data_IF_362264887761
#
_entry.id   IF_362264887761
#
_cell.length_a   1.000
_cell.length_b   1.000
_cell.length_c   1.000
_cell.angle_alpha   90.00
_cell.angle_beta   90.00
_cell.angle_gamma   90.00
#
_symmetry.space_group_name_H-M   'P 1'
#
loop_
_entity.id
_entity.type
_entity.pdbx_description
1 polymer ?
#
# COMPACT_ATOMS: atom_id res chain seq x y z
N UNK A 1 -9.78 5.97 -25.39
CA UNK A 1 -8.34 6.19 -26.36
C UNK A 1 -7.49 6.51 -25.54
N UNK A 2 -6.14 5.31 -25.50
CA UNK A 2 -4.80 5.87 -24.91
C UNK A 2 -4.39 7.14 -25.71
N UNK A 3 -4.00 7.98 -25.46
CA UNK A 3 -3.15 8.56 -26.07
C UNK A 3 -1.92 7.67 -26.52
N UNK A 4 -1.60 7.49 -27.52
CA UNK A 4 -0.47 6.90 -28.03
C UNK A 4 0.21 8.17 -28.09
N UNK A 5 1.23 8.34 -27.50
CA UNK A 5 2.47 9.82 -27.73
C UNK A 5 2.34 9.76 -29.45
N UNK A 6 1.24 10.43 -29.36
CA UNK A 6 0.82 11.33 -30.82
C UNK A 6 2.61 11.93 -31.03
N UNK A 7 3.74 11.69 -31.80
CA UNK A 7 4.20 12.99 -32.16
C UNK A 7 3.76 13.66 -32.84
N UNK A 8 2.85 14.67 -31.97
CA UNK A 8 2.76 15.86 -32.66
C UNK A 8 4.37 16.57 -32.56
N UNK A 9 4.95 17.21 -33.58
CA UNK A 9 5.87 17.95 -33.52
C UNK A 9 5.71 19.08 -32.11
N UNK A 10 6.27 19.24 -31.26
CA UNK A 10 5.90 20.09 -30.15
C UNK A 10 6.56 21.50 -31.04
N UNK A 11 6.19 22.24 -31.45
CA UNK A 11 6.30 23.66 -31.78
C UNK A 11 6.91 24.01 -30.30
N UNK A 12 8.02 24.50 -30.16
CA UNK A 12 8.69 24.86 -29.34
C UNK A 12 8.14 26.04 -28.72
N UNK A 13 7.19 26.11 -27.60
CA UNK A 13 6.96 27.18 -27.37
C UNK A 13 8.65 27.76 -26.70
N UNK A 14 8.84 29.01 -27.60
CA UNK A 14 10.22 29.35 -27.43
C UNK A 14 10.29 30.06 -25.85
N UNK A 15 9.78 30.42 -24.89
CA UNK A 15 9.60 30.60 -23.88
C UNK A 15 9.14 30.15 -22.40
N UNK A 16 8.46 28.59 -23.20
CA UNK A 16 8.34 27.20 -22.15
C UNK A 16 9.83 26.73 -21.83
N UNK A 17 10.57 26.83 -20.54
CA UNK A 17 11.80 26.34 -19.70
C UNK A 17 11.38 24.42 -19.39
N UNK A 18 11.93 23.42 -20.43
CA UNK A 18 11.99 22.15 -19.78
C UNK A 18 12.04 21.38 -18.47
N UNK A 19 11.03 21.06 -18.06
CA UNK A 19 11.19 20.55 -16.43
C UNK A 19 12.75 19.94 -16.56
N UNK A 20 13.09 18.94 -17.29
CA UNK A 20 14.50 18.40 -17.46
C UNK A 20 15.26 19.12 -17.12
N UNK A 21 15.32 20.58 -17.28
CA UNK A 21 16.63 21.52 -17.67
C UNK A 21 16.44 22.22 -15.88
N UNK A 22 15.05 22.37 -15.32
CA UNK A 22 14.77 22.93 -14.30
C UNK A 22 15.06 21.97 -13.05
N UNK A 23 15.09 20.87 -13.17
CA UNK A 23 15.63 19.66 -12.12
C UNK A 23 16.96 19.14 -12.34
N UNK A 24 17.65 19.14 -10.83
CA UNK A 24 18.66 18.20 -10.65
C UNK A 24 18.80 17.07 -10.67
N UNK A 25 19.61 16.75 -11.89
CA UNK A 25 19.73 15.41 -12.11
C UNK A 25 20.36 14.59 -10.99
N UNK A 26 21.12 14.99 -9.83
CA UNK A 26 21.40 13.97 -8.59
C UNK A 26 20.11 13.88 -7.30
N UNK A 27 18.97 14.63 -7.97
CA UNK A 27 17.75 14.45 -6.99
C UNK A 27 17.58 13.33 -6.75
N UNK A 28 16.65 12.89 -5.40
CA UNK A 28 16.06 11.24 -5.82
C UNK A 28 15.13 11.03 -6.57
N UNK A 29 14.17 11.63 -6.64
CA UNK A 29 13.05 11.77 -7.52
C UNK A 29 13.45 11.20 -8.75
N UNK A 30 14.74 12.33 -9.44
CA UNK A 30 14.84 12.43 -10.71
C UNK A 30 15.63 10.89 -11.05
N UNK A 31 16.65 10.09 -10.06
CA UNK A 31 17.39 9.16 -10.14
C UNK A 31 16.23 7.79 -10.08
N UNK A 32 15.37 7.79 -9.32
CA UNK A 32 14.11 6.70 -9.41
C UNK A 32 13.28 6.87 -10.52
N UNK A 33 12.83 7.50 -10.98
CA UNK A 33 12.50 8.17 -11.65
C UNK A 33 12.77 7.11 -13.30
N UNK A 34 14.21 7.53 -13.60
CA UNK A 34 15.21 6.96 -14.55
C UNK A 34 15.48 5.64 -14.42
N UNK A 35 15.56 4.93 -12.73
CA UNK A 35 15.28 3.33 -12.53
C UNK A 35 14.24 2.74 -13.25
N UNK A 36 12.56 3.26 -13.42
CA UNK A 36 11.92 2.78 -13.56
C UNK A 36 11.57 2.41 -14.66
N UNK A 37 10.70 1.21 -15.06
CA UNK A 37 10.54 0.74 -16.36
C UNK A 37 8.96 1.32 -16.37
N UNK A 38 8.69 2.49 -16.97
CA UNK A 38 7.33 2.90 -17.40
C UNK A 38 6.72 2.25 -17.91
N UNK A 39 7.02 1.76 -19.18
CA UNK A 39 6.80 1.39 -20.62
C UNK A 39 6.33 0.02 -19.98
N UNK A 40 6.47 -0.39 -19.23
CA UNK A 40 6.16 -2.03 -18.51
C UNK A 40 4.71 -1.64 -17.91
N UNK A 41 4.34 -0.54 -17.43
CA UNK A 41 2.94 -0.12 -16.89
C UNK A 41 2.16 0.01 -18.05
N UNK A 42 2.70 0.74 -18.99
CA UNK A 42 1.54 1.08 -20.05
C UNK A 42 1.23 0.22 -20.93
N UNK A 43 2.14 -1.00 -20.84
CA UNK A 43 1.81 -2.46 -21.74
C UNK A 43 0.78 -3.46 -20.30
N UNK A 44 1.16 -3.56 -19.65
CA UNK A 44 0.45 -4.12 -18.53
C UNK A 44 -1.31 -3.68 -18.37
N UNK A 45 -1.36 -2.39 -18.34
CA UNK A 45 -2.62 -1.86 -17.52
C UNK A 45 -3.60 -1.43 -19.49
N UNK A 46 -2.38 -1.44 -20.52
CA UNK A 46 -3.47 -1.47 -21.87
C UNK A 46 -5.02 -1.81 -21.95
N UNK A 47 -4.99 -3.33 -21.51
CA UNK A 47 -5.95 -4.30 -21.25
C UNK A 47 -6.72 -3.17 -20.55
N UNK A 48 -6.69 -2.02 -19.33
CA UNK A 48 -7.29 -1.73 -18.82
C UNK A 48 -8.42 -0.72 -19.33
N UNK A 49 -8.21 -0.41 -20.72
CA UNK A 49 -8.49 0.89 -21.28
C UNK A 49 -9.12 0.59 -22.41
N UNK A 50 -10.53 1.32 -23.26
CA UNK A 50 -11.03 1.44 -24.56
C UNK A 50 -10.26 1.91 -24.99
N UNK A 51 -9.28 1.14 -26.34
CA UNK A 51 -8.83 2.15 -27.60
C UNK A 51 -9.35 3.21 -27.75
N UNK A 52 -10.98 2.95 -28.17
CA UNK A 52 -11.44 3.63 -29.35
C UNK A 52 -12.82 4.00 -28.80
N UNK A 53 -13.39 3.94 -27.80
CA UNK A 53 -14.49 4.74 -27.11
C UNK A 53 -14.34 5.43 -25.64
N UNK A 54 -15.01 7.15 -25.73
CA UNK A 54 -14.63 7.71 -24.32
C UNK A 54 -13.32 8.48 -24.76
N UNK A 55 -13.39 10.03 -23.42
CA UNK A 55 -12.50 10.92 -23.50
C UNK A 55 -11.29 10.70 -23.48
N UNK A 56 -10.33 11.30 -24.15
CA UNK A 56 -9.16 10.65 -24.08
C UNK A 56 -8.24 9.84 -22.40
N UNK A 57 -7.81 9.06 -22.18
CA UNK A 57 -7.79 9.06 -21.04
C UNK A 57 -6.36 9.63 -20.32
N UNK A 58 -6.04 9.48 -18.72
CA UNK A 58 -4.76 10.63 -18.59
C UNK A 58 -3.64 9.38 -18.76
N UNK A 59 -2.69 9.80 -18.96
CA UNK A 59 -1.42 9.02 -19.45
C UNK A 59 -1.45 7.75 -18.43
N UNK A 60 -1.20 6.37 -18.59
CA UNK A 60 -0.79 5.57 -18.06
C UNK A 60 0.44 6.04 -16.36
N UNK A 61 1.06 6.47 -16.88
CA UNK A 61 2.63 6.88 -15.74
C UNK A 61 2.15 7.95 -15.33
N UNK A 62 1.25 9.12 -15.68
CA UNK A 62 0.97 9.70 -14.69
C UNK A 62 0.33 9.72 -13.84
N UNK A 63 -0.94 8.60 -14.02
CA UNK A 63 -1.61 8.04 -12.50
C UNK A 63 -0.99 7.29 -11.65
N UNK A 64 0.16 6.31 -12.32
CA UNK A 64 0.84 5.41 -11.67
C UNK A 64 1.84 6.35 -11.02
N UNK A 65 2.57 7.53 -11.38
CA UNK A 65 3.60 8.63 -10.69
C UNK A 65 2.51 9.07 -9.55
N UNK A 66 1.67 9.71 -9.65
CA UNK A 66 0.39 10.40 -8.77
C UNK A 66 0.19 8.67 -7.81
N UNK A 67 0.03 7.81 -7.90
CA UNK A 67 -0.18 6.84 -6.96
C UNK A 67 1.06 6.27 -6.23
N UNK A 68 2.49 6.70 -6.65
CA UNK A 68 3.38 5.88 -6.00
C UNK A 68 3.69 7.14 -4.97
N UNK A 69 3.99 8.49 -5.55
CA UNK A 69 3.83 9.72 -4.59
C UNK A 69 2.98 9.56 -3.29
N UNK A 70 1.90 9.36 -3.63
CA UNK A 70 1.25 9.58 -2.62
C UNK A 70 1.16 7.90 -1.39
N UNK A 71 1.62 7.08 -1.54
CA UNK A 71 2.40 5.72 -1.24
C UNK A 71 3.40 6.04 -0.34
N UNK A 72 4.19 6.68 -1.14
CA UNK A 72 5.87 7.10 -0.88
C UNK A 72 5.76 8.23 0.67
N UNK A 73 4.55 9.14 0.19
CA UNK A 73 5.12 10.38 1.43
C UNK A 73 3.60 10.40 1.83
N UNK A 74 2.92 9.37 2.14
CA UNK A 74 1.44 9.20 2.75
C UNK A 74 0.84 10.10 3.06
N UNK A 75 0.15 10.39 1.89
CA UNK A 75 -0.49 11.86 1.83
C UNK A 75 -2.15 11.24 1.04
N UNK A 76 -2.83 12.30 1.20
CA UNK A 76 -4.45 12.11 0.53
C UNK A 76 -4.36 12.05 -0.95
N UNK A 77 -5.49 12.24 -1.21
CA UNK A 77 -5.54 11.96 -3.46
C UNK A 77 -5.38 13.62 -3.53
N UNK A 78 -5.92 14.28 -2.48
CA UNK A 78 -5.89 15.95 -2.51
C UNK A 78 -4.61 16.60 -2.69
N UNK A 79 -3.88 16.08 -1.17
CA UNK A 79 -2.72 16.36 -1.14
C UNK A 79 -1.41 16.36 -2.10
N UNK A 80 -1.62 14.97 -2.74
CA UNK A 80 -1.08 14.67 -4.07
C UNK A 80 -1.17 15.62 -5.26
N UNK A 81 -2.54 15.71 -5.22
CA UNK A 81 -2.46 16.66 -6.57
C UNK A 81 -2.21 18.21 -6.50
N UNK A 82 -2.33 19.12 -5.12
CA UNK A 82 -1.93 19.63 -4.45
C UNK A 82 -0.32 20.16 -4.34
N UNK A 83 0.21 19.29 -4.23
CA UNK A 83 1.51 19.14 -3.59
C UNK A 83 2.75 18.75 -5.40
N UNK A 84 1.32 18.48 -6.56
CA UNK A 84 2.08 18.01 -7.62
C UNK A 84 2.42 19.20 -8.49
N UNK A 85 1.30 20.24 -8.21
CA UNK A 85 1.03 21.80 -9.03
C UNK A 85 2.06 22.84 -8.51
N UNK A 86 2.91 22.50 -6.72
CA UNK A 86 4.10 23.38 -6.46
C UNK A 86 5.30 22.82 -7.01
N UNK A 87 5.25 21.27 -7.32
CA UNK A 87 6.95 20.96 -7.14
C UNK A 87 7.07 20.08 -8.64
N UNK A 88 7.86 20.84 -8.94
CA UNK A 88 8.53 20.60 -10.95
C UNK A 88 8.85 18.92 -10.43
N UNK A 89 9.65 18.78 -9.72
CA UNK A 89 10.27 16.98 -9.33
C UNK A 89 9.48 16.41 -9.49
N UNK A 90 7.92 17.01 -8.91
CA UNK A 90 6.69 15.81 -9.34
C UNK A 90 6.55 15.53 -10.50
N UNK A 91 6.26 17.00 -10.92
CA UNK A 91 5.50 16.92 -12.60
C UNK A 91 6.55 15.94 -13.41
N UNK A 92 8.23 16.14 -13.24
CA UNK A 92 8.82 15.71 -14.20
C UNK A 92 8.92 14.19 -13.94
N UNK A 93 8.75 13.61 -12.04
CA UNK A 93 8.84 12.21 -12.06
C UNK A 93 7.28 11.46 -12.93
N UNK A 94 6.63 12.04 -12.73
CA UNK A 94 4.82 11.61 -13.51
C UNK A 94 5.25 11.72 -14.73
N UNK A 95 5.83 12.54 -15.55
CA UNK A 95 6.09 12.14 -16.75
C UNK A 95 6.00 13.78 -17.50
N UNK A 96 5.51 14.74 -16.91
CA UNK A 96 5.53 16.08 -17.29
C UNK A 96 7.01 16.58 -18.41
N UNK A 97 6.46 17.33 -18.71
CA UNK A 97 7.67 17.86 -20.07
C UNK A 97 7.95 19.67 -19.29
N UNK A 98 6.67 19.82 -19.36
CA UNK A 98 6.22 22.10 -19.18
C UNK A 98 6.02 21.76 -17.47
N UNK A 99 5.95 22.87 -16.79
CA UNK A 99 5.72 23.21 -15.77
C UNK A 99 4.17 23.68 -15.97
N UNK A 100 3.27 22.86 -14.88
CA UNK A 100 1.61 22.66 -15.29
C UNK A 100 1.10 23.55 -13.45
N UNK A 101 0.34 24.56 -14.30
CA UNK A 101 -0.19 24.75 -12.50
C UNK A 101 -1.51 24.63 -12.15
N UNK A 102 -2.40 23.40 -13.57
CA UNK A 102 -3.20 22.78 -12.70
C UNK A 102 -3.21 21.22 -12.53
N UNK A 103 -4.02 20.71 -11.40
CA UNK A 103 -3.48 19.22 -11.49
C UNK A 103 -4.18 18.97 -12.71
N UNK A 104 -3.35 17.36 -13.20
CA UNK A 104 -3.55 16.75 -13.90
C UNK A 104 -4.55 15.64 -13.80
N UNK A 105 -6.06 15.91 -12.56
CA UNK A 105 -6.39 15.31 -12.42
C UNK A 105 -7.29 15.38 -11.43
N UNK A 106 -8.28 14.85 -10.71
CA UNK A 106 -9.14 14.75 -9.44
C UNK A 106 -9.12 13.60 -8.59
N UNK A 107 -9.70 14.05 -7.71
CA UNK A 107 -9.38 12.88 -6.34
C UNK A 107 -10.53 11.74 -7.06
N UNK A 108 -11.86 12.08 -7.36
CA UNK A 108 -12.79 11.38 -7.66
C UNK A 108 -12.02 10.27 -9.42
N UNK A 109 -11.40 10.68 -9.88
CA UNK A 109 -10.33 9.77 -11.10
C UNK A 109 -9.24 9.18 -10.77
N UNK A 110 -9.13 9.63 -9.30
CA UNK A 110 -7.62 8.58 -9.00
C UNK A 110 -8.31 7.34 -8.48
N UNK A 111 -9.74 7.93 -7.45
CA UNK A 111 -10.42 6.71 -7.18
C UNK A 111 -10.88 5.89 -7.53
N UNK A 112 -11.24 6.15 -9.22
CA UNK A 112 -11.65 5.77 -10.43
C UNK A 112 -10.62 4.61 -10.97
N UNK A 113 -9.42 5.30 -11.03
CA UNK A 113 -7.95 4.51 -11.30
C UNK A 113 -8.01 3.59 -10.46
N UNK A 114 -7.81 3.65 -9.24
CA UNK A 114 -7.81 2.11 -8.05
C UNK A 114 -8.65 1.05 -8.39
N UNK A 115 -9.77 1.86 -8.45
CA UNK A 115 -10.13 0.11 -8.75
C UNK A 115 -10.74 -0.13 -10.13
N UNK A 116 -9.53 0.05 -11.17
CA UNK A 116 -9.84 -0.37 -12.19
C UNK A 116 -8.08 -0.94 -12.54
N UNK A 117 -7.26 -0.60 -11.40
CA UNK A 117 -5.71 -1.45 -11.28
C UNK A 117 -5.70 -2.62 -10.92
N UNK A 118 -6.78 -3.18 -10.04
CA UNK A 118 -6.86 -4.64 -9.45
C UNK A 118 -5.41 -5.10 -8.54
N UNK A 119 -5.68 -6.25 -8.59
CA UNK A 119 -4.67 -6.65 -7.73
C UNK A 119 -3.07 -7.15 -8.33
N UNK A 120 -3.68 -7.27 -9.38
CA UNK A 120 -2.48 -7.93 -10.62
C UNK A 120 -1.84 -7.24 -11.51
N UNK A 121 -2.27 -5.96 -11.33
CA UNK A 121 -1.22 -4.80 -11.96
C UNK A 121 -0.74 -4.21 -10.63
N UNK A 122 -0.83 -4.43 -9.15
CA UNK A 122 -0.42 -3.91 -8.10
C UNK A 122 1.16 -4.65 -7.87
N UNK A 123 0.80 -5.90 -7.82
CA UNK A 123 1.53 -6.56 -8.13
C UNK A 123 2.96 -6.44 -8.94
N UNK A 124 2.48 -6.66 -10.19
CA UNK A 124 3.33 -5.61 -11.44
C UNK A 124 4.66 -4.32 -10.95
N UNK A 125 3.67 -3.56 -10.46
CA UNK A 125 4.20 -2.35 -9.98
C UNK A 125 5.43 -2.60 -8.53
N UNK A 126 4.88 -3.13 -8.03
CA UNK A 126 6.10 -3.97 -7.17
C UNK A 126 6.88 -4.82 -7.22
N UNK A 127 6.90 -5.91 -8.10
CA UNK A 127 7.59 -6.57 -9.20
C UNK A 127 8.64 -5.73 -9.74
N UNK A 128 8.34 -4.47 -10.13
CA UNK A 128 9.35 -3.38 -11.06
C UNK A 128 9.77 -2.97 -9.81
N UNK A 129 9.51 -2.48 -9.12
CA UNK A 129 10.41 -2.09 -7.66
C UNK A 129 11.51 -3.03 -7.19
N UNK A 130 11.60 -4.31 -7.38
CA UNK A 130 12.45 -5.21 -7.05
C UNK A 130 13.37 -5.45 -8.53
N UNK A 131 12.84 -5.65 -9.26
CA UNK A 131 13.67 -5.67 -10.38
C UNK A 131 14.34 -4.36 -11.22
N UNK A 132 14.03 -3.51 -10.60
CA UNK A 132 14.68 -1.83 -10.58
C UNK A 132 16.07 -1.94 -9.82
N UNK A 133 15.73 -2.44 -8.54
CA UNK A 133 16.60 -2.73 -7.71
C UNK A 133 17.71 -3.54 -8.18
N UNK A 134 17.49 -4.81 -8.40
CA UNK A 134 18.34 -6.14 -9.33
C UNK A 134 19.20 -5.24 -10.22
N UNK A 135 18.62 -4.61 -11.42
CA UNK A 135 19.18 -4.07 -12.35
C UNK A 135 19.96 -2.75 -12.03
N UNK A 136 20.18 -2.18 -10.97
CA UNK A 136 20.85 -1.37 -10.15
C UNK A 136 21.75 -1.69 -9.42
N UNK A 137 21.57 -2.69 -9.05
CA UNK A 137 22.52 -3.43 -8.49
C UNK A 137 22.66 -2.93 -6.92
N UNK A 138 21.40 -2.59 -6.33
CA UNK A 138 20.95 -2.10 -5.32
C UNK A 138 20.42 -3.51 -4.29
N UNK A 139 20.37 -4.14 -4.45
CA UNK A 139 19.32 -5.88 -4.12
C UNK A 139 20.31 -6.87 -4.90
N UNK A 140 20.14 -8.04 -4.29
CA UNK A 140 20.64 -9.41 -5.09
C UNK A 140 19.14 -10.39 -4.65
N UNK A 141 19.61 -11.27 -6.16
CA UNK A 141 18.55 -12.08 -6.24
C UNK A 141 18.66 -12.86 -4.59
N UNK A 142 20.18 -13.48 -4.72
CA UNK A 142 20.00 -14.44 -3.96
C UNK A 142 19.48 -13.80 -1.99
N UNK A 143 19.49 -12.66 -2.01
CA UNK A 143 19.05 -11.97 -0.68
C UNK A 143 17.70 -12.43 -0.56
N UNK A 144 16.71 -12.54 -1.56
CA UNK A 144 15.34 -12.92 -2.02
C UNK A 144 15.24 -14.46 -1.65
N UNK A 145 16.24 -15.79 -1.94
CA UNK A 145 15.89 -16.97 -1.13
C UNK A 145 15.04 -17.12 0.80
N UNK A 146 16.09 -16.13 1.08
CA UNK A 146 15.54 -15.87 2.30
C UNK A 146 14.98 -15.09 3.12
N UNK A 147 13.70 -15.06 3.53
CA UNK A 147 12.40 -14.40 3.57
C UNK A 147 12.33 -14.17 5.19
N UNK A 148 11.58 -13.62 6.08
CA UNK A 148 10.57 -13.62 6.51
C UNK A 148 9.24 -13.28 6.53
N UNK A 149 8.32 -13.78 7.15
CA UNK A 149 6.77 -13.71 7.28
C UNK A 149 6.13 -13.48 8.15
N UNK A 150 5.60 -12.57 8.20
CA UNK A 150 4.51 -12.01 9.44
C UNK A 150 2.83 -11.25 9.27
N UNK A 151 2.22 -11.32 10.29
CA UNK A 151 1.19 -10.67 9.67
C UNK A 151 0.45 -9.73 10.61
N UNK A 152 0.08 -8.91 10.45
CA UNK A 152 -0.39 -7.54 11.02
C UNK A 152 -1.98 -7.39 11.14
N UNK A 153 -2.29 -6.37 11.73
CA UNK A 153 -4.22 -5.60 11.16
C UNK A 153 -3.85 -4.45 10.58
N UNK A 154 -4.56 -4.10 9.41
CA UNK A 154 -4.87 -3.36 9.00
C UNK A 154 -6.14 -2.84 8.98
N UNK A 155 -5.89 -2.06 9.65
CA UNK A 155 -6.89 -1.13 10.29
C UNK A 155 -8.06 0.04 9.43
N UNK A 156 -9.12 -0.39 9.86
CA UNK A 156 -10.09 0.55 8.94
C UNK A 156 -10.33 1.63 9.30
N UNK A 157 -10.81 2.43 8.72
CA UNK A 157 -11.05 4.08 9.24
C UNK A 157 -12.57 3.91 9.55
N UNK A 158 -13.06 3.42 10.28
CA UNK A 158 -14.11 3.53 11.88
C UNK A 158 -14.28 4.02 12.91
N UNK A 159 -15.41 4.72 13.10
CA UNK A 159 -15.43 4.89 14.47
C UNK A 159 -15.63 4.27 15.00
N UNK A 160 -14.69 3.71 16.46
CA UNK A 160 -15.26 2.77 17.50
C UNK A 160 -16.37 2.05 17.59
N UNK A 161 -16.93 0.70 17.11
CA UNK A 161 -17.94 0.32 17.06
C UNK A 161 -18.58 0.01 18.69
N UNK A 162 -20.05 0.68 18.83
CA UNK A 162 -20.74 0.66 19.94
C UNK A 162 -22.00 0.02 19.26
N UNK A 163 -22.98 -1.20 20.16
CA UNK A 163 -24.15 -1.32 19.54
C UNK A 163 -25.20 -0.03 19.43
N UNK A 164 -25.19 0.72 20.43
CA UNK A 164 -25.90 1.90 20.15
C UNK A 164 -25.73 2.93 18.33
N UNK A 165 -24.05 3.24 18.41
CA UNK A 165 -23.90 3.79 17.46
C UNK A 165 -24.08 2.89 15.89
N UNK A 166 -23.92 1.72 15.69
CA UNK A 166 -24.47 0.69 14.47
C UNK A 166 -25.96 1.02 14.48
N UNK A 167 -26.65 0.48 15.27
CA UNK A 167 -27.92 0.75 15.21
C UNK A 167 -28.48 1.99 15.01
N UNK A 168 -28.12 3.31 15.47
CA UNK A 168 -28.64 4.57 14.89
C UNK A 168 -27.96 5.15 13.58
N UNK A 169 -26.54 4.46 12.90
CA UNK A 169 -25.92 4.33 11.84
C UNK A 169 -26.70 3.40 10.79
N UNK A 170 -27.50 2.68 11.18
CA UNK A 170 -28.49 1.73 10.08
C UNK A 170 -29.43 2.73 10.17
N UNK A 171 -29.87 3.17 10.99
CA UNK A 171 -31.27 3.36 10.72
C UNK A 171 -31.12 4.68 9.81
N UNK A 172 -29.97 5.78 10.50
CA UNK A 172 -29.47 6.82 9.20
C UNK A 172 -29.31 6.49 7.68
N UNK A 173 -28.70 5.61 7.66
CA UNK A 173 -28.40 4.89 5.84
C UNK A 173 -30.17 4.64 5.48
N UNK A 174 -30.95 3.60 5.93
CA UNK A 174 -32.07 3.43 5.93
C UNK A 174 -33.01 4.23 5.58
N UNK A 175 -33.15 5.59 6.16
CA UNK A 175 -33.90 6.64 6.20
C UNK A 175 -33.31 7.55 5.36
N UNK A 176 -32.10 7.80 4.82
CA UNK A 176 -31.46 8.94 3.97
C UNK A 176 -31.63 8.16 2.28
N UNK A 177 -31.68 6.82 2.51
CA UNK A 177 -31.47 5.55 1.10
C UNK A 177 -33.74 6.00 1.14
N UNK A 178 -33.83 5.61 1.84
CA UNK A 178 -35.44 5.48 1.37
C UNK A 178 -36.20 7.16 1.11
N UNK A 179 -35.33 7.95 1.58
CA UNK A 179 -36.26 9.69 1.45
C UNK A 179 -35.49 9.65 -0.11
N UNK A 180 -34.71 9.46 -0.86
CA UNK A 180 -34.18 9.06 -2.01
C UNK A 180 -35.06 8.38 -3.17
N UNK A 181 -35.70 7.46 -2.64
CA UNK A 181 -37.00 6.82 -3.38
C UNK A 181 -37.72 7.32 -3.32
N UNK A 182 -37.83 7.93 -2.49
CA UNK A 182 -39.20 8.62 -2.25
C UNK A 182 -40.30 7.73 -1.01
N UNK A 183 -39.75 7.18 -0.40
CA UNK A 183 -40.32 6.35 0.51
C UNK A 183 -40.36 7.72 1.84
N UNK A 184 -41.81 6.95 2.14
CA UNK A 184 -42.32 8.21 3.39
C UNK A 184 -42.44 6.90 4.65
N UNK A 185 -41.32 7.55 5.41
CA UNK A 185 -41.20 6.66 7.01
C UNK A 185 -42.83 7.48 7.63
N UNK A 186 -43.10 6.61 8.73
CA UNK A 186 -44.57 6.13 9.61
C UNK A 186 -43.67 7.46 10.59
N UNK A 187 -42.22 7.07 11.27
CA UNK A 187 -41.07 7.94 11.86
C UNK A 187 -40.08 7.41 11.67
N UNK A 188 -39.06 8.50 11.31
CA UNK A 188 -37.94 8.25 10.70
C UNK A 188 -36.83 8.28 12.04
N UNK A 189 -37.41 8.83 13.30
CA UNK A 189 -36.75 9.08 14.72
C UNK A 189 -35.58 9.54 14.65
N UNK A 190 -34.98 10.74 13.91
CA UNK A 190 -33.64 10.86 13.71
C UNK A 190 -33.35 11.83 15.01
N UNK A 191 -34.13 12.81 15.65
CA UNK A 191 -33.80 13.48 16.86
C UNK A 191 -34.06 12.82 17.72
N UNK A 192 -34.70 11.35 18.26
CA UNK A 192 -34.95 10.51 19.66
C UNK A 192 -33.35 9.81 19.05
N UNK A 193 -33.02 9.14 17.99
CA UNK A 193 -31.87 8.41 17.56
C UNK A 193 -30.84 8.75 18.38
N UNK A 194 -30.75 10.55 17.88
CA UNK A 194 -29.32 11.29 18.48
C UNK A 194 -29.28 11.41 20.21
N UNK A 195 -30.60 11.33 20.63
CA UNK A 195 -30.87 11.75 22.57
C UNK A 195 -30.63 10.42 23.02
N UNK A 196 -31.35 8.83 21.90
CA UNK A 196 -30.72 7.78 22.38
C UNK A 196 -29.20 7.58 23.17
N UNK A 197 -28.17 8.15 21.78
CA UNK A 197 -27.15 7.56 21.38
C UNK A 197 -26.42 8.40 23.13
N UNK A 198 -26.54 9.84 23.39
CA UNK A 198 -26.21 10.16 24.52
C UNK A 198 -26.71 9.68 25.77
N UNK A 199 -27.91 9.58 25.98
CA UNK A 199 -28.71 8.48 27.39
C UNK A 199 -27.63 7.59 27.13
N UNK A 200 -27.69 6.67 26.33
CA UNK A 200 -26.40 5.34 26.18
C UNK A 200 -24.72 5.81 26.73
N UNK A 201 -24.75 6.69 26.19
CA UNK A 201 -23.33 7.06 26.67
C UNK A 201 -22.63 7.76 28.08
N UNK A 202 -23.88 8.58 28.39
CA UNK A 202 -23.97 8.47 29.94
C UNK A 202 -24.15 7.18 30.67
N UNK A 203 -25.56 6.63 30.51
CA UNK A 203 -25.35 5.50 31.25
C UNK A 203 -24.23 4.17 31.69
N UNK A 204 -23.31 4.59 30.43
CA UNK A 204 -22.00 3.44 30.19
C UNK A 204 -21.32 4.10 30.70
N UNK A 205 -21.50 5.73 30.92
CA UNK A 205 -20.05 6.49 31.77
C UNK A 205 -20.18 5.75 33.32
N UNK A 206 -21.63 6.08 33.68
CA UNK A 206 -22.21 5.70 34.92
C UNK A 206 -22.11 4.28 35.66
N UNK A 207 -21.18 3.43 35.02
CA UNK A 207 -21.65 2.13 35.13
C UNK A 207 -23.32 1.74 35.33
N UNK A 208 -24.18 2.19 34.56
CA UNK A 208 -25.86 1.95 34.91
C UNK A 208 -25.85 0.97 33.30
N UNK A 209 -25.03 -0.61 33.66
CA UNK A 209 -25.59 -1.43 32.36
C UNK A 209 -26.92 -1.82 32.27
N UNK A 210 -27.82 -1.73 33.34
CA UNK A 210 -29.47 -2.26 32.84
C UNK A 210 -29.99 -0.99 32.50
N UNK A 211 -29.89 0.01 32.67
CA UNK A 211 -30.66 1.44 32.21
C UNK A 211 -29.60 1.57 30.16
N UNK A 212 -28.63 1.22 30.12
CA UNK A 212 -27.79 0.97 28.98
C UNK A 212 -28.43 0.06 28.03
N UNK A 213 -28.43 -1.25 28.46
CA UNK A 213 -29.46 -2.19 27.66
C UNK A 213 -31.11 -1.81 27.32
N UNK A 214 -31.43 -1.06 28.47
CA UNK A 214 -33.19 -1.08 27.84
C UNK A 214 -32.70 0.60 27.44
N UNK A 215 -31.73 1.26 26.38
CA UNK A 215 -31.85 2.08 25.50
C UNK A 215 -31.35 1.61 24.42
N UNK A 216 -30.32 0.51 24.54
CA UNK A 216 -30.54 -0.69 22.33
C UNK A 216 -31.44 -1.13 22.88
N UNK A 217 -32.52 -1.60 23.71
CA UNK A 217 -33.38 -2.25 23.38
C UNK A 217 -34.70 -1.42 22.56
N UNK A 218 -34.74 -0.06 23.19
CA UNK A 218 -35.48 1.02 22.52
C UNK A 218 -34.95 1.11 21.30
N UNK A 219 -33.85 1.34 20.67
CA UNK A 219 -32.77 1.40 19.81
C UNK A 219 -33.10 0.42 18.61
N UNK A 220 -33.16 -0.82 19.15
CA UNK A 220 -33.45 -1.68 18.32
C UNK A 220 -35.02 -1.70 17.58
N UNK A 221 -35.99 -1.43 18.47
CA UNK A 221 -37.14 -1.06 18.20
C UNK A 221 -37.76 -0.13 16.75
N UNK A 222 -36.31 1.39 16.94
CA UNK A 222 -36.59 2.61 15.83
C UNK A 222 -36.10 1.59 14.78
N UNK A 223 -35.11 0.60 14.65
CA UNK A 223 -34.04 0.31 13.47
C UNK A 223 -35.54 -0.33 12.50
N UNK A 224 -36.13 -1.73 13.81
CA UNK A 224 -36.93 -2.77 12.99
C UNK A 224 -38.40 -1.95 12.96
N UNK A 225 -38.98 -0.73 13.30
CA UNK A 225 -39.96 0.12 12.36
C UNK A 225 -39.95 0.88 11.01
N UNK A 226 -38.27 0.88 10.88
CA UNK A 226 -37.96 1.92 9.75
C UNK A 226 -37.47 1.06 8.88
N UNK A 227 -37.11 -0.34 8.75
CA UNK A 227 -37.13 -1.31 8.11
C UNK A 227 -38.19 -1.82 7.64
N UNK A 228 -39.52 -2.34 8.94
CA UNK A 228 -40.55 -2.55 8.16
C UNK A 228 -41.27 -1.33 7.07
N UNK A 229 -40.90 -0.35 7.32
CA UNK A 229 -41.54 1.22 6.78
C UNK A 229 -41.05 0.85 5.05
N UNK A 230 -39.77 0.84 4.85
CA UNK A 230 -38.99 0.39 3.95
C UNK A 230 -39.44 -0.54 3.12
N UNK A 231 -39.54 -1.78 3.85
CA UNK A 231 -39.29 -3.11 3.13
C UNK A 231 -41.09 -3.20 2.81
N UNK A 232 -42.21 -2.47 3.33
CA UNK A 232 -43.19 -2.65 2.20
C UNK A 232 -43.30 -1.87 1.65
N UNK A 233 -42.36 -0.86 1.37
CA UNK A 233 -42.77 0.50 0.47
C UNK A 233 -42.19 0.23 -1.00
N UNK A 234 -40.83 -0.38 -0.53
CA UNK A 234 -40.00 -1.27 -1.73
C UNK A 234 -40.74 -2.59 -2.47
N UNK A 235 -42.01 -3.31 -1.61
CA UNK A 235 -43.00 -3.76 -2.81
C UNK A 235 -43.44 -3.08 -3.92
N UNK A 236 -43.78 -1.79 -3.57
CA UNK A 236 -44.66 -0.89 -4.30
C UNK A 236 -43.79 0.04 -5.52
N UNK A 237 -42.50 -0.02 -5.16
CA UNK A 237 -41.03 0.46 -6.38
C UNK A 237 -40.84 -0.18 -7.54
N UNK A 238 -41.18 -0.07 -9.09
CA UNK A 238 -40.80 -0.13 -9.68
C UNK A 238 -39.77 0.70 -10.45
N UNK A 239 -38.60 0.50 -10.13
CA UNK A 239 -36.89 1.25 -10.94
C UNK A 239 -37.45 1.34 -12.25
N UNK A 240 -37.70 2.75 -12.72
CA UNK A 240 -37.49 3.29 -13.84
C UNK A 240 -36.24 3.82 -14.73
N UNK A 241 -34.93 3.66 -13.72
CA UNK A 241 -33.43 3.76 -14.32
C UNK A 241 -32.55 3.55 -13.63
N UNK A 242 -31.31 3.29 -14.04
CA UNK A 242 -30.33 2.65 -13.75
C UNK A 242 -30.35 3.07 -11.73
N UNK A 243 -29.92 4.44 -11.88
CA UNK A 243 -29.54 5.29 -10.94
C UNK A 243 -30.83 4.27 -9.57
N UNK A 244 -31.85 4.20 -10.04
CA UNK A 244 -33.18 3.70 -9.03
C UNK A 244 -32.50 2.52 -8.51
N UNK A 245 -32.13 1.82 -9.81
CA UNK A 245 -31.95 0.26 -9.33
C UNK A 245 -31.05 -0.03 -8.45
N UNK A 246 -29.69 0.91 -8.67
CA UNK A 246 -29.24 0.82 -7.75
C UNK A 246 -28.82 1.50 -6.44
N UNK A 247 -30.11 2.28 -6.17
CA UNK A 247 -30.33 2.55 -4.72
C UNK A 247 -31.23 1.64 -4.04
N UNK A 248 -32.01 1.00 -5.01
CA UNK A 248 -32.97 -0.20 -4.18
C UNK A 248 -31.91 -1.44 -3.72
N UNK A 249 -31.35 -2.20 -5.26
CA UNK A 249 -29.60 -2.61 -3.84
C UNK A 249 -29.17 -2.30 -3.28
N UNK A 250 -29.03 -0.77 -2.97
CA UNK A 250 -28.15 -0.55 -1.99
C UNK A 250 -29.10 -0.30 -0.50
N UNK A 251 -30.40 0.09 -0.81
CA UNK A 251 -31.83 -0.29 0.22
C UNK A 251 -31.54 -1.81 0.69
N UNK A 252 -31.42 -2.95 -0.24
CA UNK A 252 -31.79 -4.43 0.32
C UNK A 252 -30.43 -4.81 1.16
N UNK A 253 -29.55 -3.75 0.61
CA UNK A 253 -28.45 -4.30 1.90
C UNK A 253 -28.27 -3.73 3.22
N UNK A 254 -28.45 -2.12 3.37
CA UNK A 254 -29.06 -1.95 4.69
C UNK A 254 -29.99 -2.46 5.65
N UNK A 255 -30.96 -3.36 4.78
CA UNK A 255 -32.69 -3.58 5.30
C UNK A 255 -31.65 -5.30 6.04
N UNK A 256 -30.83 -5.77 5.16
CA UNK A 256 -30.01 -7.16 5.76
C UNK A 256 -29.34 -6.81 6.87
N UNK A 257 -28.30 -6.02 6.84
CA UNK A 257 -27.42 -5.40 7.32
C UNK A 257 -28.57 -4.98 9.20
N UNK A 258 -29.27 -4.03 8.59
CA UNK A 258 -30.21 -3.66 10.08
C UNK A 258 -31.34 -5.19 10.54
N UNK A 259 -31.41 -6.07 9.96
CA UNK A 259 -32.13 -7.65 10.26
C UNK A 259 -30.91 -7.89 11.33
N UNK A 260 -29.64 -8.02 10.70
CA UNK A 260 -28.45 -8.77 11.49
C UNK A 260 -27.97 -7.91 12.90
N UNK A 261 -28.27 -6.33 12.81
CA UNK A 261 -27.96 -5.78 13.93
C UNK A 261 -29.11 -6.05 15.13
N UNK A 262 -30.44 -5.88 14.92
CA UNK A 262 -31.48 -5.98 15.27
C UNK A 262 -30.99 -7.34 16.23
N UNK A 263 -30.64 -8.39 15.38
CA UNK A 263 -30.50 -10.08 16.03
C UNK A 263 -29.72 -9.98 17.00
N UNK A 264 -28.12 -9.17 16.29
CA UNK A 264 -27.21 -9.15 17.35
C UNK A 264 -27.19 -8.72 18.33
N UNK A 265 -26.45 -10.03 19.72
CA UNK A 265 -26.60 -9.67 21.01
C UNK A 265 -24.69 -9.39 21.28
N UNK A 266 -24.50 -9.97 22.80
CA UNK A 266 -23.23 -10.14 23.88
C UNK A 266 -22.79 -11.57 23.34
N UNK A 267 -23.96 -12.83 22.78
CA UNK A 267 -23.45 -14.07 22.87
C UNK A 267 -23.02 -14.03 21.21
N UNK A 268 -22.94 -13.25 20.46
CA UNK A 268 -23.26 -13.29 19.27
C UNK A 268 -21.79 -14.08 18.77
N UNK A 269 -20.90 -14.66 17.94
CA UNK A 269 -20.34 -14.94 17.69
C UNK A 269 -18.87 -13.48 17.01
N UNK A 270 -17.75 -13.48 17.07
CA UNK A 270 -17.21 -12.41 16.50
C UNK A 270 -17.54 -12.35 14.81
N UNK A 271 -17.16 -13.39 14.60
CA UNK A 271 -17.15 -13.62 13.02
C UNK A 271 -18.47 -13.11 12.31
N UNK A 272 -19.47 -13.30 12.99
CA UNK A 272 -21.27 -13.29 12.68
C UNK A 272 -21.33 -11.68 12.95
N UNK A 273 -20.19 -11.12 13.75
CA UNK A 273 -20.69 -9.78 14.15
C UNK A 273 -20.27 -8.40 12.95
N UNK A 274 -21.22 -7.75 13.16
CA UNK A 274 -21.41 -6.51 12.45
C UNK A 274 -20.73 -5.60 13.18
N UNK A 275 -19.69 -4.89 13.02
CA UNK A 275 -18.31 -3.92 13.24
C UNK A 275 -18.96 -2.01 12.76
N UNK A 276 -19.27 -2.44 11.55
CA UNK A 276 -19.81 -1.23 10.36
C UNK A 276 -20.86 -1.55 9.26
N UNK A 277 -21.36 -0.33 9.23
CA UNK A 277 -22.72 -0.26 8.37
C UNK A 277 -22.14 -0.42 6.67
N UNK A 278 -21.02 0.58 7.02
CA UNK A 278 -20.35 1.14 5.27
C UNK A 278 -19.52 0.35 4.63
N UNK A 279 -18.74 -0.34 6.16
CA UNK A 279 -17.76 -1.51 5.72
C UNK A 279 -18.20 -2.92 6.52
N UNK A 280 -18.84 -3.45 6.26
CA UNK A 280 -19.50 -4.58 6.55
C UNK A 280 -18.82 -5.75 6.99
N UNK A 281 -17.31 -5.93 6.18
CA UNK A 281 -16.34 -7.20 6.08
C UNK A 281 -15.05 -6.61 7.07
N UNK A 282 -15.64 -5.43 7.82
CA UNK A 282 -14.40 -5.52 9.18
C UNK A 282 -14.71 -6.52 9.88
N UNK A 283 -13.64 -7.32 10.17
CA UNK A 283 -13.35 -8.06 11.51
C UNK A 283 -12.97 -7.20 13.02
N UNK A 284 -13.47 -7.91 13.76
CA UNK A 284 -12.58 -7.59 14.86
C UNK A 284 -11.13 -8.42 15.66
N UNK A 285 -10.20 -8.15 15.14
CA UNK A 285 -9.07 -8.62 15.53
C UNK A 285 -8.10 -8.42 17.18
N UNK A 286 -7.98 -9.29 17.65
CA UNK A 286 -7.04 -9.72 19.16
C UNK A 286 -6.33 -10.03 19.19
N UNK A 287 -4.75 -8.97 19.29
CA UNK A 287 -3.46 -9.04 19.39
C UNK A 287 -2.97 -9.57 20.74
N UNK A 288 -3.93 -9.50 21.76
CA UNK A 288 -2.98 -9.45 23.13
C UNK A 288 -2.58 -8.28 23.75
N UNK A 289 -2.44 -7.42 22.94
CA UNK A 289 -1.43 -5.97 23.44
C UNK A 289 -2.45 -5.41 24.46
N UNK A 290 -1.78 -4.51 25.70
CA UNK A 290 -2.28 -4.53 27.04
C UNK A 290 -3.17 -2.80 26.78
N UNK A 291 -2.83 -2.08 25.47
CA UNK A 291 -3.13 -0.87 25.55
C UNK A 291 -4.71 -0.59 24.29
N UNK A 292 -4.51 -2.15 23.70
CA UNK A 292 -4.95 -2.01 21.97
C UNK A 292 -5.60 -3.39 22.27
N UNK A 293 -6.61 -3.72 23.08
CA UNK A 293 -6.76 -5.06 22.71
C UNK A 293 -7.60 -5.69 21.47
N UNK A 294 -8.37 -4.93 21.10
CA UNK A 294 -8.72 -5.06 20.08
C UNK A 294 -8.63 -4.00 18.85
N UNK A 295 -8.16 -4.68 17.23
CA UNK A 295 -8.01 -3.68 16.39
C UNK A 295 -9.12 -3.93 15.17
N UNK A 296 -9.90 -3.01 14.32
CA UNK A 296 -11.16 -3.51 13.87
C UNK A 296 -10.49 -3.17 12.04
N UNK A 297 -10.62 -4.07 11.33
CA UNK A 297 -9.78 -3.98 10.03
C UNK A 297 -10.15 -5.62 9.31
N UNK A 298 -8.86 -5.80 8.51
CA UNK A 298 -8.18 -7.15 8.09
C UNK A 298 -7.34 -7.25 8.45
N UNK A 299 -6.71 -8.88 8.58
CA UNK A 299 -5.45 -9.05 8.79
C UNK A 299 -4.71 -8.74 7.48
N UNK A 300 -3.43 -8.67 7.63
CA UNK A 300 -2.78 -8.40 6.36
C UNK A 300 -1.41 -8.84 6.75
N UNK A 301 -0.74 -9.60 5.37
CA UNK A 301 0.41 -10.68 5.48
C UNK A 301 1.68 -10.05 4.81
N UNK A 302 2.93 -10.01 5.27
CA UNK A 302 3.72 -9.86 4.85
C UNK A 302 5.08 -10.43 4.39
N UNK A 303 5.85 -10.65 3.41
CA UNK A 303 6.82 -11.45 3.39
C UNK A 303 8.00 -10.72 2.60
N UNK A 304 9.29 -10.36 3.83
CA UNK A 304 9.88 -9.57 3.68
C UNK A 304 11.84 -10.41 2.99
N UNK A 305 12.56 -9.36 2.54
CA UNK A 305 13.84 -10.63 2.40
C UNK A 305 14.72 -10.16 3.73
N UNK A 306 15.15 -11.26 4.50
CA UNK A 306 15.19 -11.36 5.69
C UNK A 306 16.84 -10.31 5.78
N UNK A 307 17.56 -10.42 4.60
CA UNK A 307 19.02 -9.79 5.25
C UNK A 307 18.86 -8.35 4.83
N UNK A 308 17.94 -7.61 3.73
CA UNK A 308 17.55 -6.66 2.86
C UNK A 308 16.53 -6.01 3.14
N UNK A 309 15.52 -6.60 3.85
CA UNK A 309 14.43 -6.02 3.97
C UNK A 309 13.03 -5.53 3.06
N UNK A 310 13.62 -6.03 1.79
CA UNK A 310 12.66 -5.73 0.35
C UNK A 310 11.40 -6.67 0.75
N UNK A 311 10.35 -6.18 0.51
CA UNK A 311 8.81 -6.39 0.21
C UNK A 311 8.95 -7.17 -0.45
N UNK A 312 8.74 -8.38 -0.62
CA UNK A 312 8.18 -9.20 -1.67
C UNK A 312 7.04 -9.93 -1.63
N UNK A 313 6.28 -9.97 -0.66
CA UNK A 313 4.87 -9.95 -0.93
C UNK A 313 4.18 -9.43 0.17
N UNK A 314 2.92 -9.00 -0.16
CA UNK A 314 1.87 -8.01 0.50
C UNK A 314 0.14 -8.30 0.35
N UNK A 315 -0.48 -8.84 1.52
CA UNK A 315 -1.69 -9.19 0.85
C UNK A 315 -2.72 -8.80 2.36
N UNK A 316 -4.04 -8.81 1.92
CA UNK A 316 -5.14 -8.61 2.64
C UNK A 316 -5.49 -10.26 3.15
N UNK A 317 -5.93 -10.71 4.32
CA UNK A 317 -6.41 -12.19 4.39
C UNK A 317 -7.58 -11.82 5.05
N UNK A 318 -8.73 -11.37 4.42
CA UNK A 318 -10.18 -11.62 4.96
C UNK A 318 -10.18 -13.30 5.57
N UNK A 319 -11.68 -13.08 6.62
CA UNK A 319 -11.60 -14.17 7.60
C UNK A 319 -10.49 -14.10 8.66
N UNK A 320 -10.18 -13.36 8.81
CA UNK A 320 -9.16 -13.69 10.50
C UNK A 320 -8.18 -15.16 10.12
N UNK A 321 -8.39 -15.73 8.89
CA UNK A 321 -7.26 -16.85 9.02
C UNK A 321 -6.27 -17.36 10.32
N UNK A 322 -6.23 -18.22 10.67
CA UNK A 322 -4.79 -18.67 10.98
C UNK A 322 -3.60 -18.80 10.62
N UNK A 323 -2.75 -18.00 11.56
CA UNK A 323 -1.49 -17.56 10.16
C UNK A 323 -0.59 -18.86 9.31
N UNK A 324 -0.99 -19.88 10.38
CA UNK A 324 -0.33 -21.03 9.67
C UNK A 324 -0.81 -21.47 8.21
N UNK A 325 -2.26 -21.47 7.70
CA UNK A 325 -3.19 -21.47 6.88
C UNK A 325 -2.76 -20.59 5.64
N UNK A 326 -2.06 -19.73 5.99
CA UNK A 326 -1.97 -18.56 5.23
C UNK A 326 -0.43 -18.74 4.44
N UNK A 327 0.38 -19.16 4.93
CA UNK A 327 1.71 -19.56 4.77
C UNK A 327 1.82 -19.81 3.04
N UNK A 328 1.49 -20.78 2.40
CA UNK A 328 1.35 -21.21 1.31
C UNK A 328 1.18 -20.08 -0.01
N UNK A 329 -0.04 -19.68 -0.26
CA UNK A 329 -0.11 -18.17 -0.62
C UNK A 329 0.52 -17.09 -0.27
N UNK A 330 1.02 -16.49 0.72
CA UNK A 330 2.10 -15.80 1.25
C UNK A 330 3.46 -15.85 0.07
N UNK A 331 3.83 -17.08 0.00
CA UNK A 331 5.01 -17.63 -0.77
C UNK A 331 5.19 -17.57 -2.13
N UNK A 332 3.86 -17.94 -2.63
CA UNK A 332 3.92 -18.50 -3.50
C UNK A 332 3.22 -16.45 -4.28
N UNK A 333 2.64 -15.69 -3.65
CA UNK A 333 2.86 -14.19 -3.99
C UNK A 333 4.08 -13.80 -4.03
N UNK A 334 4.96 -14.28 -3.20
CA UNK A 334 6.61 -13.56 -3.33
C UNK A 334 7.10 -14.25 -3.52
N UNK A 335 7.31 -15.60 -4.46
CA UNK A 335 7.79 -15.77 -5.95
C UNK A 335 7.35 -15.18 -7.01
N UNK A 336 6.09 -14.71 -6.97
CA UNK A 336 5.34 -14.65 -8.53
C UNK A 336 6.43 -12.95 -8.39
N UNK A 337 5.91 -12.69 -7.17
CA UNK A 337 6.17 -10.85 -7.45
C UNK A 337 7.79 -10.78 -7.33
N UNK A 338 8.96 -11.53 -6.99
CA UNK A 338 10.30 -11.37 -7.12
C UNK A 338 11.22 -12.45 -8.13
N UNK A 339 9.93 -13.07 -8.96
CA UNK A 339 11.00 -14.31 -9.78
C UNK A 339 11.70 -14.92 -8.94
N UNK A 340 11.95 -15.04 -7.44
CA UNK A 340 12.85 -15.91 -6.73
C UNK A 340 11.99 -16.60 -6.10
N UNK A 341 11.95 -18.13 -6.27
CA UNK A 341 11.53 -19.21 -5.04
C UNK A 341 12.30 -18.99 -3.82
N UNK A 342 11.56 -18.82 -2.67
CA UNK A 342 12.27 -18.74 -1.09
C UNK A 342 12.41 -19.69 -0.64
N UNK A 343 14.10 -20.18 -0.28
CA UNK A 343 14.47 -21.42 0.06
C UNK A 343 14.72 -21.40 1.66
N UNK A 344 14.05 -19.87 2.04
CA UNK A 344 14.24 -20.36 3.68
C UNK A 344 13.08 -19.60 4.39
N UNK A 345 12.00 -19.82 4.99
CA UNK A 345 11.05 -18.76 5.39
C UNK A 345 11.22 -18.94 7.23
N UNK A 346 11.38 -17.51 7.60
CA UNK A 346 11.70 -17.68 9.04
C UNK A 346 10.01 -16.78 9.67
N UNK A 347 9.40 -17.34 10.32
CA UNK A 347 7.94 -17.57 11.18
C UNK A 347 7.97 -17.41 12.67
N UNK A 348 7.20 -16.35 13.22
CA UNK A 348 6.97 -16.66 14.70
C UNK A 348 5.96 -18.24 15.17
N UNK A 349 5.95 -18.02 16.16
CA UNK A 349 4.89 -19.01 17.18
C UNK A 349 3.62 -19.12 16.43
N UNK A 350 3.19 -18.47 15.89
CA UNK A 350 1.58 -17.82 15.28
C UNK A 350 1.55 -18.86 14.14
N UNK A 351 2.55 -19.29 13.75
CA UNK A 351 2.92 -20.34 12.22
C UNK A 351 3.13 -21.40 12.50
N UNK A 352 2.79 -22.00 13.61
CA UNK A 352 2.81 -23.45 14.22
C UNK A 352 1.61 -24.08 13.91
N UNK A 353 2.28 -25.44 13.43
CA UNK A 353 1.27 -26.41 12.67
C UNK A 353 0.69 -26.18 11.60
N UNK A 354 1.74 -24.99 10.51
CA UNK A 354 1.27 -24.46 9.20
C UNK A 354 1.06 -25.84 8.46
N UNK A 355 0.09 -26.01 7.42
CA UNK A 355 0.10 -26.52 6.21
C UNK A 355 0.94 -26.64 5.36
N UNK A 356 1.60 -26.11 4.92
CA UNK A 356 2.50 -25.47 3.99
C UNK A 356 3.03 -26.83 3.71
N UNK A 357 3.34 -27.30 2.30
CA UNK A 357 3.78 -28.89 1.88
C UNK A 357 4.41 -28.32 0.59
N UNK A 358 5.41 -27.16 0.45
CA UNK A 358 6.40 -26.80 -1.37
C UNK A 358 7.52 -27.42 -0.24
N UNK A 359 8.90 -26.71 -1.12
CA UNK A 359 9.82 -27.06 -1.02
C UNK A 359 10.91 -25.94 -0.26
N UNK A 360 9.95 -25.00 0.44
CA UNK A 360 10.89 -23.84 1.48
C UNK A 360 10.84 -24.29 3.06
N UNK A 361 12.23 -24.66 3.39
CA UNK A 361 11.86 -24.84 4.42
C UNK A 361 11.94 -23.86 5.77
N UNK A 362 10.82 -23.89 6.73
CA UNK A 362 9.92 -23.12 7.06
C UNK A 362 10.39 -23.27 8.75
N UNK A 363 11.04 -22.30 9.34
CA UNK A 363 12.04 -22.21 10.19
C UNK A 363 10.99 -21.74 11.38
N UNK A 364 10.28 -21.65 12.44
CA UNK A 364 9.42 -21.53 13.38
C UNK A 364 10.15 -21.09 14.45
N UNK A 365 10.43 -19.64 14.72
CA UNK A 365 11.58 -18.95 15.74
C UNK A 365 10.61 -19.23 17.39
N UNK A 366 11.51 -19.88 17.67
CA UNK A 366 11.15 -20.08 19.05
C UNK A 366 12.15 -19.62 20.21
N UNK A 367 11.60 -19.52 21.30
CA UNK A 367 12.73 -19.08 22.30
C UNK A 367 13.58 -20.23 22.97
N UNK A 368 13.52 -20.67 22.69
CA UNK A 368 14.62 -22.31 23.21
C UNK A 368 15.58 -22.34 22.28
N UNK A 369 16.96 -21.33 22.48
CA UNK A 369 17.36 -21.47 21.29
C UNK A 369 19.00 -22.33 21.66
N UNK A 370 18.65 -22.70 23.00
CA UNK A 370 20.03 -24.05 23.43
C UNK A 370 20.24 -25.05 21.67
N UNK A 371 21.34 -25.41 21.67
CA UNK A 371 21.05 -26.58 20.47
C UNK A 371 21.63 -25.93 19.27
N UNK A 372 21.50 -25.13 18.66
CA UNK A 372 21.15 -24.78 17.71
C UNK A 372 22.14 -23.97 16.91
N UNK A 373 23.01 -24.16 15.69
CA UNK A 373 23.85 -23.57 14.64
C UNK A 373 24.09 -21.57 15.05
N UNK A 374 25.42 -21.61 15.21
CA UNK A 374 25.61 -20.10 15.30
C UNK A 374 24.85 -19.17 14.03
N UNK A 375 25.30 -19.90 12.30
CA UNK A 375 24.18 -19.48 11.56
C UNK A 375 23.07 -19.00 11.92
N UNK A 376 22.09 -20.42 12.13
CA UNK A 376 21.00 -20.17 12.31
C UNK A 376 20.29 -19.10 12.87
N UNK A 377 20.80 -19.47 14.38
CA UNK A 377 20.82 -18.46 15.29
C UNK A 377 20.88 -17.10 14.70
N UNK A 378 21.76 -16.79 14.28
CA UNK A 378 21.91 -15.12 13.45
C UNK A 378 20.77 -15.01 12.59
N UNK A 379 19.67 -16.36 11.52
CA UNK A 379 18.91 -15.67 11.29
C UNK A 379 17.67 -15.90 11.73
N UNK A 380 17.73 -16.59 12.99
CA UNK A 380 16.44 -16.63 13.79
C UNK A 380 16.53 -15.27 14.46
N UNK A 381 17.54 -14.38 14.57
CA UNK A 381 17.51 -13.05 15.15
C UNK A 381 17.07 -12.01 13.89
N UNK A 382 17.14 -12.34 12.82
CA UNK A 382 17.17 -12.04 11.50
C UNK A 382 15.20 -11.77 11.68
N UNK A 383 14.12 -12.13 12.11
CA UNK A 383 13.15 -12.60 11.97
C UNK A 383 12.57 -11.47 12.55
N UNK A 384 12.67 -10.50 13.93
CA UNK A 384 11.95 -9.64 13.98
C UNK A 384 12.85 -8.49 13.14
N UNK A 385 13.32 -8.50 12.54
CA UNK A 385 13.41 -7.70 11.62
C UNK A 385 12.62 -6.71 10.80
N UNK A 386 11.54 -7.82 9.95
CA UNK A 386 10.26 -7.40 9.58
C UNK A 386 9.20 -6.39 10.68
N UNK A 387 9.84 -6.54 12.02
CA UNK A 387 8.44 -5.67 12.68
C UNK A 387 8.75 -4.26 12.51
N UNK A 388 10.15 -3.42 12.54
CA UNK A 388 10.29 -2.59 11.81
C UNK A 388 9.70 -1.93 10.44
N UNK A 389 9.61 -2.78 9.37
CA UNK A 389 9.01 -2.82 8.03
C UNK A 389 7.24 -2.72 8.39
N UNK A 390 6.79 -3.58 9.25
CA UNK A 390 5.21 -3.03 9.69
C UNK A 390 5.23 -1.95 10.04
N UNK A 391 6.14 -1.24 11.34
CA UNK A 391 5.81 -0.39 12.15
C UNK A 391 5.98 0.94 10.63
N UNK A 392 6.68 0.75 10.00
CA UNK A 392 7.38 1.66 9.01
C UNK A 392 6.27 1.73 7.79
N UNK A 393 5.96 0.85 7.47
CA UNK A 393 4.68 0.81 6.28
C UNK A 393 2.97 1.21 7.01
N UNK A 394 2.70 0.96 8.10
CA UNK A 394 1.93 1.74 8.97
C UNK A 394 1.97 3.33 9.03
N UNK A 395 3.04 3.76 9.93
CA UNK A 395 3.56 5.15 9.83
C UNK A 395 3.99 5.90 8.66
N UNK A 396 4.47 5.75 7.87
CA UNK A 396 4.91 6.19 6.92
C UNK A 396 4.86 6.30 5.25
N UNK A 397 3.84 4.92 4.73
CA UNK A 397 3.22 4.19 3.58
C UNK A 397 1.44 4.23 3.98
N UNK A 398 1.13 5.05 4.30
CA UNK A 398 -0.61 5.24 4.54
C UNK A 398 -1.46 3.72 4.79
N UNK A 399 -0.90 2.85 5.96
CA UNK A 399 -1.23 1.68 6.09
C UNK A 399 -2.20 2.15 7.77
N UNK A 400 -1.84 2.97 8.59
CA UNK A 400 -2.29 2.72 10.11
C UNK A 400 -3.94 2.94 9.76
N UNK A 401 -4.10 3.94 8.99
CA UNK A 401 -5.87 3.34 8.64
C UNK A 401 -6.00 3.48 6.95
N UNK A 402 -7.05 2.30 6.88
CA UNK A 402 -7.22 2.20 5.62
C UNK A 402 -8.41 3.03 5.14
N UNK A 403 -8.47 3.97 4.01
CA UNK A 403 -9.16 4.90 4.32
C UNK A 403 -9.86 3.97 2.60
N UNK A 404 -9.71 3.18 1.95
CA UNK A 404 -10.38 2.59 0.50
C UNK A 404 -11.77 1.46 1.03
N UNK A 405 -12.53 1.39 0.19
CA UNK A 405 -13.55 1.34 0.69
C UNK A 405 -13.91 -0.86 -0.10
N UNK A 406 -14.32 -1.60 0.85
CA UNK A 406 -14.46 -2.99 0.18
C UNK A 406 -13.38 -3.66 0.21
N UNK A 407 -13.94 -4.55 -0.08
CA UNK A 407 -12.61 -5.66 0.30
C UNK A 407 -11.62 -5.52 -0.87
N UNK A 408 -11.45 -5.71 -1.94
CA UNK A 408 -10.77 -4.72 -2.71
C UNK A 408 -9.93 -3.46 -2.29
N UNK A 409 -10.49 -2.25 -1.62
CA UNK A 409 -9.62 -1.93 -0.85
C UNK A 409 -8.82 -1.70 0.18
N UNK A 410 -9.20 -3.46 0.70
CA UNK A 410 -8.40 -3.72 1.63
C UNK A 410 -7.07 -4.59 1.16
N UNK A 411 -7.26 -4.83 -0.05
CA UNK A 411 -6.22 -6.17 -0.81
C UNK A 411 -5.03 -4.57 -1.55
N UNK A 412 -5.80 -4.00 -1.94
CA UNK A 412 -4.94 -2.96 -2.85
C UNK A 412 -4.12 -2.29 -1.97
N UNK A 413 -4.95 -1.69 -0.35
CA UNK A 413 -4.06 -0.65 0.18
C UNK A 413 -2.70 -1.61 0.86
N UNK A 414 -2.86 -2.79 1.32
CA UNK A 414 -1.96 -3.81 1.61
C UNK A 414 -1.10 -3.78 1.07
N UNK A 415 -0.85 -3.69 -0.61
CA UNK A 415 0.09 -3.86 -1.44
C UNK A 415 0.98 -2.57 -1.75
N UNK A 416 -0.23 -1.37 -1.76
CA UNK A 416 0.20 -0.42 -2.33
C UNK A 416 1.14 0.25 -1.39
N UNK A 417 0.86 0.28 0.16
CA UNK A 417 1.62 0.98 1.68
C UNK A 417 2.76 -0.28 1.07
N UNK A 418 3.05 -1.78 0.94
CA UNK A 418 4.62 -2.13 0.62
C UNK A 418 5.10 -1.72 -0.52
N UNK A 419 4.51 -1.06 -1.57
CA UNK A 419 4.77 -0.70 -3.06
C UNK A 419 5.62 0.88 -2.65
N UNK A 420 5.24 1.41 -1.94
CA UNK A 420 5.27 2.73 -1.17
C UNK A 420 6.73 2.73 -0.23
N UNK A 421 6.96 1.68 0.66
CA UNK A 421 7.68 1.36 1.29
C UNK A 421 9.45 0.91 0.42
N UNK A 422 9.04 0.18 -0.68
CA UNK A 422 10.08 -0.28 -1.63
C UNK A 422 10.43 0.75 -2.37
N UNK A 423 9.27 1.61 -2.63
CA UNK A 423 10.30 3.02 -3.53
C UNK A 423 10.82 3.71 -2.83
N UNK A 424 10.26 3.86 -1.47
CA UNK A 424 11.62 5.35 -0.91
C UNK A 424 12.79 4.14 -0.54
N UNK A 425 12.76 3.17 -0.38
CA UNK A 425 13.99 2.25 -0.18
C UNK A 425 14.80 1.97 -0.73
N UNK A 426 13.93 2.09 -2.23
CA UNK A 426 15.15 2.08 -3.99
C UNK A 426 15.46 3.67 -4.15
N UNK A 427 14.61 4.91 -3.61
CA UNK A 427 15.06 6.33 -4.17
C UNK A 427 16.35 6.31 -3.30
N UNK A 428 16.34 5.59 -1.61
CA UNK A 428 17.57 6.12 -0.83
C UNK A 428 18.80 5.38 -1.28
N UNK A 429 18.34 4.31 -2.15
CA UNK A 429 19.69 3.25 -2.12
C UNK A 429 20.39 3.80 -3.16
N UNK A 430 19.50 4.34 -4.35
CA UNK A 430 20.04 4.89 -5.24
C UNK A 430 20.38 6.26 -5.39
N UNK A 431 20.51 7.53 -4.81
CA UNK A 431 20.71 8.41 -4.02
C UNK A 431 22.43 7.94 -3.48
N UNK A 432 22.24 7.29 -2.32
CA UNK A 432 23.58 6.97 -1.85
C UNK A 432 24.40 6.28 -3.16
N UNK A 433 24.12 5.42 -3.95
CA UNK A 433 25.18 4.99 -5.03
C UNK A 433 25.20 6.31 -5.82
N UNK A 434 24.53 7.22 -6.11
CA UNK A 434 25.14 8.42 -6.91
C UNK A 434 25.49 9.01 -6.28
N UNK A 435 25.83 9.86 -5.09
CA UNK A 435 26.89 9.95 -4.25
C UNK A 435 28.02 9.46 -3.87
N UNK A 436 28.27 7.94 -3.88
CA UNK A 436 29.28 7.05 -3.95
C UNK A 436 29.70 7.74 -5.16
N UNK A 437 29.58 7.26 -6.17
CA UNK A 437 30.28 7.54 -7.76
C UNK A 437 30.61 9.01 -7.55
N UNK A 438 29.84 10.06 -7.04
CA UNK A 438 31.02 11.54 -7.48
C UNK A 438 32.12 11.29 -6.51
N UNK A 439 32.42 10.41 -5.46
CA UNK A 439 33.45 10.45 -4.84
C UNK A 439 34.72 9.37 -5.44
N UNK A 440 34.29 8.42 -5.84
CA UNK A 440 35.23 7.28 -6.12
C UNK A 440 35.18 7.68 -7.88
N UNK A 441 35.01 8.55 -8.62
CA UNK A 441 35.30 8.90 -9.93
C UNK A 441 36.92 9.33 -10.18
N UNK A 442 36.42 11.04 -9.40
CA UNK A 442 37.53 11.61 -9.00
C UNK A 442 38.89 11.08 -8.23
N UNK A 443 38.70 10.38 -7.08
CA UNK A 443 39.06 9.33 -6.56
C UNK A 443 40.34 8.09 -7.58
N UNK A 444 39.42 7.67 -8.82
CA UNK A 444 39.98 6.94 -9.58
C UNK A 444 40.70 7.16 -10.71
N UNK A 445 40.33 8.09 -11.09
CA UNK A 445 41.35 9.27 -12.08
C UNK A 445 42.52 9.62 -11.58
N UNK A 446 42.19 10.16 -10.38
CA UNK A 446 43.75 10.89 -9.33
C UNK A 446 44.45 9.14 -9.06
N UNK A 447 44.02 8.18 -8.83
CA UNK A 447 44.99 7.41 -9.01
C UNK A 447 45.33 6.34 -10.43
N UNK A 448 44.71 6.55 -11.32
CA UNK A 448 45.07 6.62 -12.73
C UNK A 448 46.49 7.51 -13.18
N UNK A 449 46.25 9.15 -12.30
CA UNK A 449 47.52 9.66 -12.90
C UNK A 449 48.64 10.05 -12.16
N UNK A 450 48.35 9.68 -10.69
CA UNK A 450 49.24 9.04 -9.92
C UNK A 450 50.19 7.69 -10.43
N UNK A 451 49.42 6.52 -10.89
CA UNK A 451 50.18 5.73 -11.45
C UNK A 451 51.11 6.00 -13.14
N UNK A 452 50.46 6.72 -13.62
CA UNK A 452 51.44 7.17 -14.91
C UNK A 452 52.09 8.01 -14.48
N UNK A 453 51.97 8.80 -13.62
CA UNK A 453 53.23 9.91 -13.25
C UNK A 453 54.47 9.09 -12.64
N UNK A 454 53.73 7.56 -12.13
CA UNK A 454 54.99 7.31 -11.17
C UNK A 454 56.00 6.10 -12.64
N UNK A 455 55.30 5.84 -13.43
CA UNK A 455 55.50 5.32 -15.09
C UNK A 455 56.25 6.01 -15.34
N UNK A 456 56.40 7.34 -15.66
CA UNK A 456 56.96 8.25 -16.16
C UNK A 456 58.37 8.37 -15.34
N UNK A 457 57.80 8.43 -14.46
CA UNK A 457 59.43 8.98 -12.99
C UNK A 457 60.04 7.86 -13.25
N UNK A 458 59.31 6.48 -13.68
CA UNK A 458 60.30 5.57 -13.71
C UNK A 458 61.15 5.40 -14.79
N UNK A 459 60.80 5.70 -16.16
CA UNK A 459 60.93 5.53 -17.59
C UNK A 459 62.63 7.00 -17.17
N UNK A 460 61.88 7.87 -16.88
CA UNK A 460 63.12 8.65 -16.92
C UNK A 460 64.15 8.68 -16.11
N UNK A 461 64.18 7.92 -14.48
CA UNK A 461 65.20 6.68 -13.98
C UNK A 461 65.91 6.04 -14.67
N UNK A 462 65.57 5.31 -15.89
CA UNK A 462 66.06 4.20 -16.72
C UNK A 462 66.56 4.98 -17.86
N UNK A 463 66.19 6.08 -18.36
CA UNK A 463 67.08 6.90 -18.96
C UNK A 463 68.25 7.17 -18.63
N UNK A 464 68.01 7.90 -17.23
CA UNK A 464 68.78 8.55 -16.76
C UNK A 464 70.34 7.44 -16.20
N UNK A 465 70.00 5.95 -15.75
CA UNK A 465 70.71 5.28 -15.99
C UNK A 465 71.78 5.07 -17.13
N UNK A 466 70.79 5.02 -18.17
CA UNK A 466 71.51 4.37 -19.76
C UNK A 466 72.60 5.68 -20.06
N UNK A 467 72.32 6.98 -19.87
CA UNK A 467 73.05 8.33 -20.32
C UNK A 467 74.17 8.11 -19.40
N UNK A 468 73.79 7.66 -17.81
CA UNK A 468 75.35 7.50 -17.29
C UNK A 468 76.07 6.29 -17.60
N UNK A 469 75.64 5.07 -18.50
CA UNK A 469 76.08 3.93 -18.58
C UNK A 469 76.81 4.54 -20.01
N UNK A 470 76.48 5.42 -21.01
CA UNK A 470 77.23 5.52 -21.95
C UNK A 470 78.31 6.84 -21.98
N UNK A 471 77.95 7.66 -21.20
CA UNK A 471 79.36 8.38 -20.76
C UNK A 471 79.87 7.89 -19.87
N UNK A 472 80.34 6.87 -19.16
CA UNK A 472 81.16 5.88 -19.11
C UNK A 472 81.75 5.18 -19.85
N UNK A 473 81.10 4.72 -21.40
CA UNK A 473 81.98 4.02 -21.83
C UNK A 473 82.27 4.48 -23.22
N UNK A 474 82.29 5.99 -23.22
CA UNK A 474 83.01 7.02 -24.02
C UNK A 474 84.10 8.07 -23.46
N UNK A 475 84.56 7.57 -22.29
CA UNK A 475 85.92 7.79 -21.20
C UNK A 475 87.07 6.93 -21.15
N UNK A 476 86.67 5.90 -22.07
CA UNK A 476 88.07 4.78 -22.15
C UNK A 476 88.46 5.38 -23.76
#
# INVERSE_FOLDING_TARGET
MTKTNCNRPVQSELFKVLLRDLVAPGHELVLLRDAINWKRFEETMRSAYCENNGRPSIPVRMMAGLTFLKYMYAMSDQDVLDNWCENPYWQYFCGGEFFEHEPPTNQSTMSRWRSRLGEKNVQEMISETLDSALRNKVAKAKDFERVNVDTTVEEKNIRFPTDARLLDRARERVVATGEKLGIKFSRNYVRKGKKMLHKHSGYVKAKQFNRAANVIRAMKQYLTNVTEDAEQALKSIVPTNAREMALIEQMIGYLELSRMLVEQDKNTPGKDRIYSIHEPQVECIAKGKVHKRYEFGVKAGYVTASKSNWILGAMALPGNPYDGNTLSQMLEQAQSISGVKPRYAYCDLGYRGHDYKGDCDIQIVNRFRKRKPRILLRWWKRRSAIEPVIGHIKSDHYMERNRLGGVLGDKLNAMLSALGFNLVKLMKALKKRWIKGLFLYPYAIMQRILSWMRDIGDSLLLLNRFCWQTCLVSAW
#
